data_IF_701075805532
#
_entry.id   IF_701075805532
#
_cell.length_a   1.000
_cell.length_b   1.000
_cell.length_c   1.000
_cell.angle_alpha   90.00
_cell.angle_beta   90.00
_cell.angle_gamma   90.00
#
_symmetry.space_group_name_H-M   'P 1'
#
loop_
_entity.id
_entity.type
_entity.pdbx_description
1 polymer ?
#
# COMPACT_ATOMS: atom_id res chain seq x y z
N UNK A 1 -25.06 18.78 -9.26
CA UNK A 1 -24.61 20.18 -8.68
C UNK A 1 -23.05 19.79 -8.63
N UNK A 2 -21.69 20.47 -8.63
CA UNK A 2 -21.46 21.42 -7.74
C UNK A 2 -20.00 21.92 -8.49
N UNK A 3 -20.32 24.11 -8.85
CA UNK A 3 -19.25 24.75 -9.02
C UNK A 3 -18.46 24.72 -7.94
N UNK A 4 -17.07 25.17 -8.06
CA UNK A 4 -16.04 25.41 -7.46
C UNK A 4 -15.83 26.85 -6.96
N UNK A 5 -14.95 27.41 -6.49
CA UNK A 5 -13.99 28.20 -6.60
C UNK A 5 -12.20 28.53 -5.36
N UNK A 6 -11.55 28.67 -6.36
CA UNK A 6 -10.42 29.43 -5.51
C UNK A 6 -10.52 30.75 -4.50
N UNK A 7 -9.21 30.49 -3.70
CA UNK A 7 -8.42 31.52 -2.81
C UNK A 7 -6.81 31.80 -3.43
N UNK A 8 -6.59 33.20 -3.84
CA UNK A 8 -5.26 33.41 -3.27
C UNK A 8 -4.48 33.86 -2.26
N UNK A 9 -3.41 33.42 -2.33
CA UNK A 9 -2.53 34.37 -1.25
C UNK A 9 -2.52 35.21 -0.14
N UNK A 10 -2.60 34.61 0.81
CA UNK A 10 -2.10 35.65 1.87
C UNK A 10 -1.30 35.52 2.97
N UNK A 11 0.14 35.47 3.43
CA UNK A 11 0.67 35.92 4.46
C UNK A 11 -0.04 35.68 5.52
N UNK A 12 0.05 35.27 6.40
CA UNK A 12 -0.15 35.53 8.20
C UNK A 12 0.57 34.69 8.86
N UNK A 13 1.32 35.09 10.17
CA UNK A 13 2.00 34.53 10.99
C UNK A 13 1.60 33.80 12.20
N UNK A 14 1.50 32.72 12.63
CA UNK A 14 1.06 31.72 13.39
C UNK A 14 1.85 32.09 15.06
N UNK A 15 0.71 32.09 15.56
CA UNK A 15 0.70 32.74 16.94
C UNK A 15 1.56 31.34 17.86
N UNK A 16 2.42 31.64 18.75
CA UNK A 16 3.07 30.51 19.58
C UNK A 16 2.03 29.97 21.03
N UNK A 17 1.49 29.05 20.63
CA UNK A 17 1.33 28.12 22.01
C UNK A 17 0.17 27.30 21.58
N UNK A 18 0.59 25.98 21.39
CA UNK A 18 0.75 24.24 21.84
C UNK A 18 2.08 23.34 21.55
N UNK A 19 2.65 23.25 22.53
CA UNK A 19 3.66 22.88 22.70
C UNK A 19 3.37 21.39 23.86
N UNK A 20 3.63 19.88 23.60
CA UNK A 20 3.67 19.30 24.58
C UNK A 20 2.10 18.34 23.87
N UNK A 21 2.65 17.15 23.54
CA UNK A 21 3.66 15.68 23.39
C UNK A 21 3.61 14.90 22.44
N UNK A 22 4.56 14.87 21.41
CA UNK A 22 4.80 13.86 20.70
C UNK A 22 6.72 13.88 20.24
N UNK A 23 6.94 12.65 21.21
CA UNK A 23 8.52 12.67 20.93
C UNK A 23 9.37 12.45 19.73
N UNK A 24 10.26 13.35 19.43
CA UNK A 24 11.20 13.30 18.89
C UNK A 24 10.88 12.81 17.31
N UNK A 25 11.35 13.74 16.35
CA UNK A 25 12.33 13.90 15.30
C UNK A 25 12.76 15.32 15.09
N UNK A 26 14.00 15.57 15.54
CA UNK A 26 14.03 17.07 14.68
C UNK A 26 14.18 16.96 13.02
N UNK A 27 13.66 18.14 12.22
CA UNK A 27 13.58 17.67 10.97
C UNK A 27 14.43 19.33 10.80
N UNK A 28 15.97 19.15 10.12
CA UNK A 28 16.99 20.05 9.98
C UNK A 28 16.44 20.18 8.29
N UNK A 29 16.09 21.08 7.46
CA UNK A 29 16.21 21.62 6.46
C UNK A 29 17.53 21.18 5.53
N UNK A 30 18.49 21.34 6.10
CA UNK A 30 19.56 21.69 4.84
C UNK A 30 20.98 20.62 4.24
N UNK A 31 19.85 19.40 4.83
CA UNK A 31 20.97 18.37 4.00
C UNK A 31 19.61 17.07 3.22
N UNK A 32 20.06 17.19 2.46
CA UNK A 32 19.44 15.06 1.80
C UNK A 32 20.35 14.37 1.70
N UNK A 33 19.77 13.35 3.31
CA UNK A 33 19.84 11.74 3.09
C UNK A 33 19.39 11.21 4.04
N UNK A 34 18.98 9.90 3.83
CA UNK A 34 18.58 9.07 4.52
C UNK A 34 17.18 9.02 5.39
N UNK A 35 16.03 8.47 5.07
CA UNK A 35 14.78 8.15 5.54
C UNK A 35 14.93 6.89 6.14
N UNK A 36 15.56 6.41 6.61
CA UNK A 36 16.14 4.82 7.30
C UNK A 36 15.57 4.96 8.58
N UNK A 37 14.62 4.42 9.26
CA UNK A 37 13.98 4.08 10.07
C UNK A 37 15.29 3.28 11.08
N UNK A 38 15.88 3.53 12.39
CA UNK A 38 16.74 2.52 13.17
C UNK A 38 15.97 1.22 12.83
N UNK A 39 14.61 1.09 13.09
CA UNK A 39 13.79 -0.27 13.46
C UNK A 39 12.59 -0.66 12.20
N UNK A 40 12.47 -1.76 11.59
CA UNK A 40 11.46 -2.02 11.28
C UNK A 40 10.61 -2.78 11.61
N UNK A 41 9.59 -3.00 11.41
CA UNK A 41 8.73 -3.62 12.29
C UNK A 41 7.71 -4.27 11.13
N UNK A 42 7.90 -5.83 11.15
CA UNK A 42 8.18 -6.73 9.89
C UNK A 42 7.34 -7.86 10.21
N UNK A 43 5.92 -8.34 9.51
CA UNK A 43 4.88 -9.19 10.17
C UNK A 43 4.46 -10.32 9.16
N UNK A 44 5.80 -11.30 8.75
CA UNK A 44 5.38 -12.02 7.76
C UNK A 44 4.55 -13.53 8.38
N UNK A 45 3.53 -13.75 7.42
CA UNK A 45 2.83 -15.36 7.86
C UNK A 45 2.22 -15.33 9.55
N UNK A 46 2.08 -13.35 10.01
CA UNK A 46 1.60 -12.89 10.63
C UNK A 46 2.65 -13.17 12.32
N UNK A 47 3.18 -13.47 12.32
CA UNK A 47 4.76 -13.24 13.15
C UNK A 47 5.44 -12.03 13.37
N UNK A 48 5.12 -11.40 13.98
CA UNK A 48 5.82 -10.17 14.73
C UNK A 48 7.08 -10.10 14.62
N UNK A 49 8.21 -9.42 14.03
CA UNK A 49 9.66 -9.04 13.96
C UNK A 49 9.93 -7.81 14.58
N UNK A 50 10.87 -7.55 15.02
CA UNK A 50 11.63 -6.03 15.00
C UNK A 50 12.94 -6.39 14.38
N UNK A 51 13.12 -5.75 13.47
CA UNK A 51 14.14 -5.64 12.19
C UNK A 51 15.23 -4.69 13.08
N UNK A 52 16.52 -4.95 12.91
CA UNK A 52 17.77 -3.22 13.46
C UNK A 52 18.84 -3.84 12.61
N UNK A 53 19.51 -2.44 11.91
CA UNK A 53 20.94 -2.91 11.42
C UNK A 53 21.93 -1.65 11.75
N UNK A 54 22.99 -2.79 12.21
CA UNK A 54 23.76 -2.15 12.79
C UNK A 54 25.21 -1.39 11.60
N UNK A 55 25.16 -0.64 11.44
CA UNK A 55 26.29 -0.37 9.81
C UNK A 55 27.53 -0.71 10.57
N UNK A 56 28.25 -0.80 11.58
CA UNK A 56 29.59 -0.56 11.77
C UNK A 56 29.82 -2.10 11.72
N UNK A 57 28.87 -2.94 11.55
CA UNK A 57 29.45 -4.15 11.93
C UNK A 57 28.54 -5.35 10.81
N UNK A 58 27.82 -4.16 9.97
CA UNK A 58 27.31 -4.56 8.94
C UNK A 58 25.99 -5.87 9.17
N UNK A 59 25.65 -6.14 10.49
CA UNK A 59 24.52 -7.08 10.99
C UNK A 59 23.44 -6.48 10.86
N UNK A 60 22.43 -7.28 10.35
CA UNK A 60 20.90 -7.33 10.95
C UNK A 60 20.18 -8.34 11.85
N UNK A 61 19.76 -7.48 12.65
CA UNK A 61 19.28 -8.31 13.77
C UNK A 61 17.54 -8.62 13.23
N UNK A 62 16.93 -10.09 13.33
CA UNK A 62 15.56 -10.26 13.62
C UNK A 62 15.25 -10.81 14.52
N UNK A 63 14.17 -9.99 15.77
CA UNK A 63 14.78 -10.19 16.72
C UNK A 63 12.65 -10.29 16.80
N UNK A 64 12.57 -11.89 17.15
CA UNK A 64 10.80 -12.34 17.14
C UNK A 64 10.74 -12.35 19.17
N UNK A 65 9.97 -12.87 19.48
CA UNK A 65 9.45 -13.23 20.61
C UNK A 65 9.75 -13.87 22.00
N UNK A 66 10.80 -14.97 21.27
CA UNK A 66 11.93 -15.85 21.93
C UNK A 66 13.22 -15.89 21.32
N UNK A 67 13.48 -15.26 20.37
CA UNK A 67 14.58 -15.80 19.13
C UNK A 67 15.32 -14.60 18.78
N UNK A 68 16.18 -14.13 18.82
CA UNK A 68 17.44 -13.13 18.47
C UNK A 68 18.66 -14.01 17.45
N UNK A 69 18.21 -13.58 15.79
CA UNK A 69 18.67 -13.61 14.85
C UNK A 69 19.48 -13.00 13.92
N UNK A 70 20.80 -13.19 13.51
CA UNK A 70 21.97 -12.51 13.10
C UNK A 70 22.32 -12.70 12.03
N UNK A 71 22.40 -11.63 10.89
CA UNK A 71 22.69 -11.60 9.35
C UNK A 71 23.61 -10.79 9.03
N UNK A 72 24.62 -10.67 8.12
CA UNK A 72 25.17 -9.87 7.57
C UNK A 72 24.99 -9.51 6.62
N UNK A 73 24.61 -8.13 6.51
CA UNK A 73 24.31 -7.07 5.12
C UNK A 73 25.08 -6.45 4.68
N UNK A 74 26.17 -6.97 3.63
CA UNK A 74 27.29 -6.64 3.17
C UNK A 74 26.79 -5.46 2.14
N UNK A 75 27.15 -4.60 1.92
CA UNK A 75 27.02 -3.64 0.35
C UNK A 75 27.91 -3.60 -0.12
N UNK A 76 28.48 -3.96 -1.18
CA UNK A 76 29.80 -4.12 -1.96
C UNK A 76 29.66 -2.57 -2.93
N UNK A 77 28.75 -1.86 -3.02
CA UNK A 77 28.88 -0.86 -3.90
C UNK A 77 28.60 -0.78 -5.24
N UNK A 78 27.88 -2.57 -5.43
CA UNK A 78 27.29 -2.96 -6.94
C UNK A 78 26.20 -4.00 -6.49
N UNK A 79 26.25 -4.79 -5.43
CA UNK A 79 25.50 -5.81 -4.72
C UNK A 79 25.21 -5.69 -3.30
N UNK A 80 24.14 -5.95 -3.17
CA UNK A 80 23.82 -5.66 -1.81
C UNK A 80 23.64 -7.45 -1.33
N UNK A 81 24.79 -8.00 -0.13
CA UNK A 81 24.48 -9.40 -0.35
C UNK A 81 23.53 -9.52 1.61
N UNK A 82 22.51 -10.51 1.88
CA UNK A 82 21.83 -10.78 2.84
C UNK A 82 22.50 -12.22 3.36
N UNK A 83 23.69 -12.58 4.29
CA UNK A 83 23.78 -13.96 4.62
C UNK A 83 23.71 -14.60 5.85
N UNK A 84 23.61 -16.02 5.60
CA UNK A 84 23.05 -16.55 6.90
C UNK A 84 24.05 -17.61 7.23
N UNK A 85 24.85 -17.26 8.53
CA UNK A 85 25.99 -17.67 9.13
C UNK A 85 26.01 -19.24 9.67
N UNK A 86 24.60 -19.73 9.99
CA UNK A 86 24.27 -20.88 10.46
C UNK A 86 24.31 -21.93 9.48
N UNK A 87 24.63 -23.06 10.11
CA UNK A 87 24.32 -24.53 9.39
C UNK A 87 22.78 -25.08 8.84
N UNK A 88 22.02 -24.85 10.22
CA UNK A 88 20.36 -24.72 10.22
C UNK A 88 19.67 -23.77 9.48
N UNK A 89 18.77 -24.25 8.34
CA UNK A 89 18.16 -23.23 7.97
C UNK A 89 17.12 -22.19 8.68
N UNK A 90 17.25 -21.48 8.46
CA UNK A 90 16.89 -20.35 9.46
C UNK A 90 15.06 -20.46 9.33
N UNK A 91 14.17 -19.94 10.13
CA UNK A 91 12.84 -20.24 10.06
C UNK A 91 12.31 -18.80 9.07
N UNK A 92 11.11 -19.49 7.82
CA UNK A 92 11.20 -18.73 7.07
C UNK A 92 10.35 -17.28 7.03
N UNK A 93 9.66 -17.45 8.28
CA UNK A 93 9.16 -16.07 8.56
C UNK A 93 10.39 -15.22 8.91
N UNK A 94 11.47 -15.76 10.00
CA UNK A 94 12.52 -15.02 10.09
C UNK A 94 13.07 -14.38 9.08
N UNK A 95 13.37 -15.49 7.78
CA UNK A 95 14.01 -14.94 6.48
C UNK A 95 13.19 -14.01 5.88
N UNK A 96 12.09 -14.24 5.66
CA UNK A 96 10.82 -12.86 4.78
C UNK A 96 11.27 -11.27 5.91
N UNK A 97 11.41 -11.53 7.00
CA UNK A 97 11.97 -10.43 7.83
C UNK A 97 13.27 -9.75 7.73
N UNK A 98 14.18 -10.67 7.41
CA UNK A 98 15.61 -10.26 7.41
C UNK A 98 15.96 -9.40 5.94
N UNK A 99 15.19 -9.91 4.74
CA UNK A 99 14.95 -9.89 3.21
C UNK A 99 14.33 -8.54 3.20
N UNK A 100 13.16 -8.71 4.45
CA UNK A 100 12.31 -6.67 4.04
C UNK A 100 13.07 -6.22 4.90
N UNK A 101 13.76 -6.08 5.64
CA UNK A 101 15.00 -5.36 6.54
C UNK A 101 15.99 -4.80 5.90
N UNK A 102 16.62 -6.06 4.96
CA UNK A 102 17.93 -5.82 4.23
C UNK A 102 17.44 -4.74 3.08
N UNK A 103 15.54 -4.69 2.24
CA UNK A 103 15.53 -3.73 1.56
C UNK A 103 14.91 -1.98 2.02
N UNK A 104 14.62 -2.73 3.30
CA UNK A 104 14.29 -0.88 3.84
C UNK A 104 15.57 -0.49 4.59
N UNK A 105 17.07 -1.16 5.20
CA UNK A 105 17.85 -0.69 4.85
C UNK A 105 18.57 -0.19 4.02
N UNK A 106 18.83 -0.80 2.82
CA UNK A 106 19.11 -0.13 1.39
C UNK A 106 18.12 0.05 0.59
N UNK A 107 17.47 1.08 0.43
CA UNK A 107 16.32 1.07 -0.23
C UNK A 107 16.46 1.89 -1.76
N UNK A 108 18.16 1.56 -2.02
CA UNK A 108 18.65 1.67 -3.61
C UNK A 108 18.61 0.70 -4.37
N UNK A 109 18.48 -0.51 -3.12
CA UNK A 109 18.71 -1.77 -3.97
C UNK A 109 17.11 -2.82 -4.44
N UNK A 110 17.49 -2.88 -6.10
CA UNK A 110 16.72 -3.85 -6.60
C UNK A 110 16.27 -5.04 -6.50
N UNK A 111 17.50 -5.47 -6.23
CA UNK A 111 17.85 -6.84 -5.67
C UNK A 111 19.05 -7.64 -4.63
N UNK A 112 18.79 -8.30 -3.73
CA UNK A 112 19.02 -8.92 -2.75
C UNK A 112 20.41 -10.30 -3.06
N UNK A 113 21.34 -10.26 -3.34
CA UNK A 113 21.92 -11.19 -3.17
C UNK A 113 21.34 -12.66 -1.74
N UNK A 114 21.28 -13.58 -2.33
CA UNK A 114 21.11 -14.15 -0.89
C UNK A 114 22.04 -15.63 -0.67
N UNK A 115 22.87 -15.62 0.60
CA UNK A 115 23.79 -16.39 0.99
C UNK A 115 23.03 -17.40 1.82
N UNK A 116 22.44 -18.50 1.40
CA UNK A 116 21.55 -19.52 2.08
C UNK A 116 22.02 -20.90 2.63
N UNK A 117 21.71 -21.65 3.20
CA UNK A 117 21.49 -22.99 3.15
C UNK A 117 20.98 -24.02 1.87
N UNK A 118 21.66 -24.61 0.88
CA UNK A 118 21.23 -25.32 -0.24
C UNK A 118 19.56 -25.94 -0.19
N UNK A 119 19.33 -26.53 0.79
CA UNK A 119 18.23 -26.97 1.33
C UNK A 119 17.00 -25.80 1.43
N UNK A 120 16.77 -24.85 1.22
CA UNK A 120 16.06 -23.87 1.20
C UNK A 120 15.92 -23.45 -0.12
N UNK A 121 17.19 -23.69 -1.18
CA UNK A 121 16.68 -22.95 -2.69
C UNK A 121 16.02 -22.92 -3.24
N UNK A 122 15.03 -24.82 -2.95
CA UNK A 122 13.90 -25.10 -4.03
C UNK A 122 12.85 -24.73 -3.31
N UNK A 123 12.62 -24.79 -2.57
CA UNK A 123 11.54 -23.66 -1.74
C UNK A 123 11.27 -22.55 -1.78
N UNK A 124 12.12 -21.93 -2.00
CA UNK A 124 12.27 -20.19 -1.93
C UNK A 124 12.35 -19.98 -3.50
N UNK A 125 12.50 -20.55 -4.24
CA UNK A 125 12.21 -20.60 -5.83
C UNK A 125 10.77 -21.17 -6.19
N UNK A 126 10.38 -22.04 -6.03
CA UNK A 126 9.19 -22.57 -5.91
C UNK A 126 8.21 -21.56 -5.70
N UNK A 127 8.28 -20.41 -4.63
CA UNK A 127 7.24 -19.97 -3.89
C UNK A 127 7.49 -18.19 -4.74
N UNK A 128 8.25 -17.94 -5.39
CA UNK A 128 8.94 -16.62 -6.09
C UNK A 128 9.63 -15.61 -4.77
N UNK A 129 10.23 -16.20 -4.02
CA UNK A 129 11.16 -15.68 -3.20
C UNK A 129 11.98 -15.33 -3.14
N UNK A 130 12.73 -16.21 -4.05
CA UNK A 130 13.99 -15.63 -4.65
C UNK A 130 14.08 -16.93 -6.24
N UNK A 131 15.41 -16.37 -6.82
CA UNK A 131 15.51 -16.54 -8.62
C UNK A 131 17.28 -17.32 -8.85
N UNK A 132 17.33 -18.31 -8.96
CA UNK A 132 18.58 -18.65 -9.22
C UNK A 132 19.14 -17.60 -11.13
N UNK A 133 20.26 -17.57 -10.85
CA UNK A 133 21.16 -16.68 -11.48
C UNK A 133 21.58 -18.21 -12.98
N UNK A 134 22.16 -17.92 -14.07
CA UNK A 134 22.86 -18.98 -14.79
C UNK A 134 24.20 -19.87 -13.64
N UNK A 135 24.64 -19.34 -12.76
CA UNK A 135 25.31 -19.82 -12.10
C UNK A 135 25.03 -20.25 -10.69
N UNK A 136 23.36 -20.30 -10.65
CA UNK A 136 23.03 -21.13 -9.19
C UNK A 136 23.01 -20.01 -8.30
N UNK A 137 23.95 -18.42 -8.15
CA UNK A 137 23.39 -17.75 -7.02
C UNK A 137 21.79 -17.80 -7.34
N UNK A 138 21.87 -17.21 -5.61
CA UNK A 138 20.15 -16.90 -5.66
C UNK A 138 20.13 -15.06 -4.97
N UNK A 139 18.88 -14.87 -6.05
CA UNK A 139 18.59 -13.78 -5.73
C UNK A 139 17.23 -13.25 -5.56
N UNK A 140 16.95 -12.80 -4.38
CA UNK A 140 15.73 -12.15 -4.35
C UNK A 140 15.37 -10.31 -4.67
N UNK A 141 14.07 -10.34 -5.43
CA UNK A 141 14.13 -9.17 -6.17
C UNK A 141 13.14 -8.11 -5.77
N UNK A 142 13.35 -6.97 -5.22
CA UNK A 142 12.09 -6.33 -4.81
C UNK A 142 10.62 -6.65 -5.05
N UNK A 143 10.38 -6.77 -6.76
CA UNK A 143 9.71 -6.72 -7.46
C UNK A 143 8.73 -7.92 -7.27
N UNK A 144 9.79 -9.34 -7.12
CA UNK A 144 9.19 -10.49 -6.73
C UNK A 144 8.53 -10.35 -4.81
N UNK A 145 9.22 -10.01 -4.44
CA UNK A 145 9.47 -9.98 -2.70
C UNK A 145 7.85 -9.16 -2.15
N UNK A 146 7.75 -8.06 -2.94
CA UNK A 146 6.44 -7.01 -2.82
C UNK A 146 5.49 -7.85 -2.89
N UNK A 147 5.54 -8.68 -4.04
CA UNK A 147 4.19 -9.39 -4.32
C UNK A 147 3.98 -10.44 -3.20
N UNK A 148 4.59 -11.02 -2.56
CA UNK A 148 4.47 -11.88 -1.63
C UNK A 148 3.13 -11.48 -0.55
N UNK A 149 1.78 -12.02 -1.06
CA UNK A 149 0.98 -12.20 0.30
C UNK A 149 1.12 -12.07 1.25
N UNK A 150 1.81 -12.93 1.98
CA UNK A 150 1.80 -13.69 3.04
C UNK A 150 2.30 -12.62 4.10
N UNK A 151 3.43 -11.66 3.80
CA UNK A 151 4.34 -10.39 4.31
C UNK A 151 3.05 -9.18 4.81
N UNK A 152 2.04 -9.51 3.83
CA UNK A 152 1.35 -8.15 4.13
C UNK A 152 -0.30 -8.14 4.61
N UNK A 153 -0.67 -9.26 4.11
CA UNK A 153 -2.26 -9.74 4.35
C UNK A 153 -2.11 -10.48 5.55
N UNK A 154 -3.26 -10.41 6.51
CA UNK A 154 -3.20 -11.27 7.89
C UNK A 154 -4.02 -12.76 7.27
N UNK A 155 -4.83 -13.02 6.21
CA UNK A 155 -5.43 -14.27 5.86
C UNK A 155 -5.20 -14.52 4.00
N UNK A 156 -4.54 -14.10 3.95
CA UNK A 156 -4.26 -14.23 2.31
C UNK A 156 -4.73 -15.78 1.72
N UNK A 157 -5.56 -15.47 0.73
CA UNK A 157 -5.97 -16.60 -0.12
C UNK A 157 -4.48 -17.43 -1.00
N UNK A 158 -4.04 -18.26 -0.83
CA UNK A 158 -3.23 -18.81 -1.34
C UNK A 158 -3.62 -19.11 -2.60
N UNK A 159 -5.36 -19.37 -3.15
CA UNK A 159 -5.75 -19.49 -4.58
C UNK A 159 -6.54 -18.65 -4.96
N UNK A 160 -6.57 -18.37 -6.47
CA UNK A 160 -7.59 -17.43 -7.06
C UNK A 160 -8.79 -17.83 -6.62
N UNK A 161 -9.74 -17.20 -6.48
CA UNK A 161 -11.17 -17.76 -6.59
C UNK A 161 -11.94 -18.32 -7.60
N UNK A 162 -12.67 -19.59 -7.59
CA UNK A 162 -13.09 -19.69 -8.88
C UNK A 162 -13.50 -18.64 -9.75
N UNK A 163 -13.40 -18.82 -10.90
CA UNK A 163 -14.32 -18.09 -12.23
C UNK A 163 -15.52 -19.06 -12.49
N UNK A 164 -16.60 -18.06 -12.28
CA UNK A 164 -17.88 -18.02 -12.25
C UNK A 164 -18.26 -16.94 -13.23
N UNK A 165 -18.77 -16.69 -14.31
CA UNK A 165 -19.62 -16.02 -14.38
C UNK A 165 -20.66 -15.78 -14.48
N UNK A 166 -21.46 -14.00 -14.10
CA UNK A 166 -22.46 -14.16 -13.93
C UNK A 166 -23.53 -13.08 -14.28
N UNK A 167 -24.60 -12.89 -14.29
CA UNK A 167 -25.08 -11.88 -14.72
C UNK A 167 -26.32 -11.31 -13.52
N UNK A 168 -25.95 -9.69 -13.07
CA UNK A 168 -26.52 -9.59 -11.72
C UNK A 168 -26.97 -7.55 -12.38
N UNK A 169 -28.66 -7.38 -12.00
CA UNK A 169 -28.06 -6.38 -12.63
C UNK A 169 -28.28 -5.90 -13.81
N UNK A 170 -28.38 -6.37 -15.02
CA UNK A 170 -27.81 -6.15 -16.57
C UNK A 170 -26.32 -6.33 -16.61
N UNK A 171 -25.43 -6.18 -15.73
CA UNK A 171 -24.02 -6.67 -16.17
C UNK A 171 -23.75 -7.73 -15.99
N UNK A 172 -22.86 -8.10 -17.33
CA UNK A 172 -21.85 -9.87 -16.83
C UNK A 172 -20.66 -9.31 -16.23
N UNK A 173 -20.83 -9.81 -15.34
CA UNK A 173 -19.11 -10.06 -14.17
C UNK A 173 -19.18 -11.66 -13.88
N UNK A 174 -17.85 -11.59 -12.95
CA UNK A 174 -17.62 -13.04 -12.10
C UNK A 174 -18.12 -12.78 -10.93
N UNK A 175 -18.81 -13.93 -10.35
CA UNK A 175 -19.05 -14.30 -8.63
C UNK A 175 -17.80 -13.25 -7.92
N UNK A 176 -17.58 -12.66 -7.13
CA UNK A 176 -16.69 -12.44 -6.27
C UNK A 176 -16.72 -13.47 -4.85
N UNK A 177 -15.36 -13.73 -4.43
CA UNK A 177 -15.40 -14.33 -3.83
C UNK A 177 -16.23 -12.97 -1.94
N UNK A 178 -16.45 -14.09 -1.07
CA UNK A 178 -16.98 -13.69 0.09
C UNK A 178 -15.79 -12.12 0.60
N UNK A 179 -16.89 -11.22 1.34
CA UNK A 179 -16.19 -10.08 1.81
C UNK A 179 -15.63 -11.11 3.18
N UNK A 180 -14.38 -10.57 3.33
CA UNK A 180 -13.26 -10.73 4.22
C UNK A 180 -13.97 -10.17 5.81
N UNK A 181 -13.04 -10.35 6.98
CA UNK A 181 -13.11 -9.98 8.08
C UNK A 181 -12.01 -8.99 8.66
N UNK A 182 -12.67 -8.29 9.80
CA UNK A 182 -11.15 -8.25 10.36
C UNK A 182 -9.93 -6.99 9.58
N UNK A 183 -8.73 -7.26 10.06
CA UNK A 183 -7.56 -6.35 9.88
C UNK A 183 -7.53 -7.50 8.13
N UNK A 184 -7.25 -6.87 7.15
CA UNK A 184 -6.85 -7.58 5.89
C UNK A 184 -6.04 -6.92 5.07
N UNK A 185 -4.97 -5.89 5.88
CA UNK A 185 -3.96 -5.55 5.36
C UNK A 185 -3.17 -4.63 6.38
N UNK A 186 -1.34 -4.97 6.45
CA UNK A 186 -0.25 -4.61 7.73
C UNK A 186 0.83 -4.00 7.12
N UNK A 187 1.34 -3.43 7.15
CA UNK A 187 2.48 -2.69 6.82
C UNK A 187 2.66 -1.28 7.65
N UNK A 188 4.67 -1.76 8.09
CA UNK A 188 5.24 -1.01 8.96
C UNK A 188 5.70 0.31 7.88
N UNK A 189 5.73 1.44 8.27
CA UNK A 189 6.02 2.54 7.40
C UNK A 189 7.02 3.44 8.16
N UNK A 190 8.50 3.30 7.37
CA UNK A 190 9.30 3.39 8.53
C UNK A 190 9.72 4.98 8.42
N UNK A 191 9.56 6.02 7.37
CA UNK A 191 9.63 7.23 7.36
C UNK A 191 8.36 8.20 8.94
N UNK A 192 7.59 7.51 9.05
CA UNK A 192 6.40 7.46 9.90
C UNK A 192 6.87 7.17 11.06
N UNK A 193 7.46 6.30 11.46
CA UNK A 193 7.69 5.09 12.51
C UNK A 193 6.53 4.28 12.93
N UNK A 194 5.59 4.37 11.94
CA UNK A 194 3.98 3.93 12.44
C UNK A 194 3.47 2.88 11.49
N UNK A 195 2.67 1.96 12.22
CA UNK A 195 1.82 0.60 11.62
C UNK A 195 0.52 1.26 11.23
N UNK A 196 0.43 1.07 9.40
CA UNK A 196 -0.39 1.10 8.69
C UNK A 196 -1.03 0.11 8.44
N UNK A 197 -2.35 -0.19 9.40
CA UNK A 197 -3.46 -1.05 8.25
C UNK A 197 -4.77 -0.92 7.63
N UNK A 198 -5.45 -1.84 7.30
CA UNK A 198 -6.80 -1.32 6.94
C UNK A 198 -7.19 -3.09 7.33
N UNK A 199 -8.58 -2.52 8.16
CA UNK A 199 -9.88 -3.26 8.56
C UNK A 199 -10.88 -3.41 7.68
N UNK A 200 -12.00 -4.33 7.93
CA UNK A 200 -13.20 -4.18 7.47
C UNK A 200 -13.98 -3.45 8.38
N UNK A 201 -14.82 -2.60 7.65
CA UNK A 201 -15.92 -1.43 8.27
C UNK A 201 -16.63 -3.02 9.15
N UNK A 202 -16.62 -2.48 10.62
CA UNK A 202 -17.37 -3.29 11.37
C UNK A 202 -18.69 -1.59 11.94
N UNK A 203 -19.98 -2.14 11.50
CA UNK A 203 -21.18 -1.42 11.91
C UNK A 203 -21.18 -0.52 13.07
N UNK A 204 -21.43 -1.30 14.23
CA UNK A 204 -21.85 -1.29 15.70
C UNK A 204 -20.09 0.04 15.83
N UNK A 205 -18.63 -0.37 15.81
CA UNK A 205 -17.53 0.22 16.09
C UNK A 205 -17.60 1.39 15.16
N UNK A 206 -18.13 1.53 13.77
CA UNK A 206 -17.76 2.68 13.06
C UNK A 206 -18.48 3.78 12.70
N UNK A 207 -20.45 3.20 12.88
CA UNK A 207 -21.07 4.08 12.26
C UNK A 207 -21.15 5.96 12.86
N UNK A 208 -20.49 6.02 14.33
CA UNK A 208 -20.47 7.43 14.98
C UNK A 208 -19.56 7.90 14.43
N UNK A 209 -18.52 7.13 13.98
CA UNK A 209 -17.11 7.50 13.45
C UNK A 209 -17.53 8.34 11.81
N UNK A 210 -17.94 7.12 11.13
CA UNK A 210 -18.32 7.35 9.91
C UNK A 210 -19.46 9.06 9.72
N UNK A 211 -20.53 9.38 10.87
CA UNK A 211 -21.24 9.98 10.64
C UNK A 211 -20.55 11.09 10.96
N UNK A 212 -19.80 11.39 11.80
CA UNK A 212 -18.78 12.21 11.99
C UNK A 212 -17.73 12.80 11.38
N UNK A 213 -17.40 11.62 9.89
CA UNK A 213 -16.83 12.70 9.11
C UNK A 213 -16.61 12.52 8.10
N UNK A 214 -18.29 12.06 7.99
CA UNK A 214 -19.25 12.89 6.68
C UNK A 214 -19.63 14.30 6.32
N UNK A 215 -20.15 14.42 8.46
CA UNK A 215 -20.15 15.79 8.50
C UNK A 215 -19.19 16.63 8.63
N UNK A 216 -18.24 16.33 8.64
CA UNK A 216 -16.83 17.64 8.46
C UNK A 216 -16.56 17.92 7.49
N UNK A 217 -16.87 19.82 7.27
CA UNK A 217 -17.34 20.24 6.38
C UNK A 217 -15.69 20.27 5.32
N UNK A 218 -14.49 19.59 5.32
CA UNK A 218 -13.89 19.59 4.35
C UNK A 218 -13.72 18.46 3.58
N UNK A 219 -14.90 17.00 4.30
CA UNK A 219 -15.05 15.72 3.85
C UNK A 219 -16.17 16.15 3.15
N UNK A 220 -17.43 16.30 3.69
CA UNK A 220 -18.71 16.76 3.42
C UNK A 220 -18.58 17.66 1.82
N UNK A 221 -17.80 18.82 1.56
CA UNK A 221 -17.62 19.50 0.50
C UNK A 221 -17.36 18.05 -0.45
N UNK A 222 -16.40 17.72 -0.19
CA UNK A 222 -16.16 16.43 -1.76
C UNK A 222 -17.02 15.37 -1.74
N UNK A 223 -17.80 14.71 -0.75
CA UNK A 223 -18.48 13.92 -0.48
C UNK A 223 -20.02 13.21 -1.01
N UNK A 224 -20.45 15.01 -0.26
CA UNK A 224 -21.74 15.70 -0.25
C UNK A 224 -22.91 14.44 0.47
N UNK A 225 -22.71 13.79 1.18
CA UNK A 225 -23.18 12.78 1.72
C UNK A 225 -23.35 12.93 3.64
N UNK A 226 -23.70 14.31 3.50
CA UNK A 226 -24.21 14.77 4.94
C UNK A 226 -25.53 14.03 5.41
N UNK A 227 -25.51 13.94 6.57
CA UNK A 227 -26.67 13.37 7.06
C UNK A 227 -26.82 13.00 8.70
N UNK A 228 -27.70 12.42 8.95
CA UNK A 228 -28.10 11.73 10.42
C UNK A 228 -27.78 10.57 10.90
N UNK A 229 -27.17 10.02 11.67
CA UNK A 229 -27.31 8.57 12.50
C UNK A 229 -27.48 7.31 11.42
N UNK A 230 -29.43 7.52 11.38
CA UNK A 230 -30.12 6.55 11.02
C UNK A 230 -29.82 6.75 9.58
N UNK A 231 -29.58 7.74 8.24
CA UNK A 231 -29.12 7.78 7.23
C UNK A 231 -27.71 7.31 6.51
N UNK A 232 -26.86 7.39 7.60
CA UNK A 232 -25.55 7.00 7.45
C UNK A 232 -25.53 5.62 7.43
N UNK A 233 -26.23 4.95 8.75
CA UNK A 233 -26.56 3.43 9.30
C UNK A 233 -26.98 2.72 7.95
N UNK A 234 -28.13 3.24 7.06
CA UNK A 234 -28.85 2.37 5.96
C UNK A 234 -27.96 2.85 5.04
N UNK A 235 -26.85 3.79 4.59
CA UNK A 235 -26.19 3.95 3.50
C UNK A 235 -25.30 2.69 3.94
N UNK A 236 -24.18 2.57 5.16
CA UNK A 236 -23.08 1.51 5.60
C UNK A 236 -23.61 -0.34 5.41
N UNK A 237 -25.20 0.13 5.88
CA UNK A 237 -25.71 -1.55 5.47
C UNK A 237 -26.07 -1.47 3.91
N UNK A 238 -26.26 -0.99 3.21
CA UNK A 238 -26.31 -0.95 2.04
C UNK A 238 -25.51 -1.55 1.08
N UNK A 239 -23.90 -0.67 1.72
CA UNK A 239 -22.92 -1.16 1.45
C UNK A 239 -21.62 -2.06 1.90
N UNK A 240 -22.69 -2.82 2.96
CA UNK A 240 -22.26 -4.15 3.53
C UNK A 240 -23.42 -4.96 2.58
N UNK A 241 -24.12 -4.80 1.90
CA UNK A 241 -25.21 -5.69 1.45
C UNK A 241 -24.61 -5.82 0.17
N UNK A 242 -23.85 -5.14 -0.28
CA UNK A 242 -23.30 -4.90 -2.05
C UNK A 242 -21.87 -5.82 -2.44
N UNK A 243 -21.75 -7.08 -2.73
CA UNK A 243 -20.54 -7.67 -3.23
C UNK A 243 -19.43 -7.19 -3.81
N UNK A 244 -20.21 -6.43 -4.35
CA UNK A 244 -18.70 -5.91 -5.56
C UNK A 244 -18.17 -4.51 -4.71
N UNK A 245 -18.09 -3.97 -3.28
CA UNK A 245 -17.83 -3.38 -2.43
C UNK A 245 -17.02 -3.82 -0.98
N UNK A 246 -16.14 -3.65 -1.25
CA UNK A 246 -15.37 -3.91 0.37
C UNK A 246 -14.72 -2.56 1.03
N UNK A 247 -16.48 -1.86 2.22
CA UNK A 247 -16.05 -1.10 3.08
C UNK A 247 -14.72 -1.14 3.93
N UNK A 248 -13.80 -0.77 3.94
CA UNK A 248 -12.44 -0.48 5.59
C UNK A 248 -12.52 0.53 5.78
N UNK A 249 -11.90 0.78 6.67
CA UNK A 249 -11.20 1.54 7.93
C UNK A 249 -10.00 1.43 7.53
N UNK A 250 -8.97 2.93 7.66
CA UNK A 250 -7.74 3.06 7.71
C UNK A 250 -7.36 3.30 8.84
N UNK A 251 -6.15 2.11 9.75
CA UNK A 251 -5.70 2.89 10.89
C UNK A 251 -4.50 3.14 11.14
N UNK A 252 -3.65 3.92 11.66
CA UNK A 252 -2.37 3.99 12.28
C UNK A 252 -2.55 3.92 13.61
N UNK A 253 -1.48 2.84 13.97
CA UNK A 253 -1.27 2.29 15.42
C UNK A 253 -2.58 1.87 15.69
N UNK A 254 -3.22 1.26 15.22
CA UNK A 254 -4.71 1.05 15.47
C UNK A 254 -6.09 2.63 15.76
N UNK A 255 -5.28 3.56 15.46
CA UNK A 255 -6.03 4.40 15.42
C UNK A 255 -7.09 4.64 14.34
N UNK A 256 -8.20 4.70 13.96
CA UNK A 256 -9.00 4.56 13.14
C UNK A 256 -8.96 6.41 12.19
N UNK A 257 -8.64 6.22 10.95
CA UNK A 257 -8.53 7.80 10.32
C UNK A 257 -9.45 8.61 8.91
N UNK A 258 -9.42 6.63 8.92
CA UNK A 258 -10.02 7.14 7.36
C UNK A 258 -11.39 6.45 6.83
N UNK A 259 -12.24 6.06 5.64
CA UNK A 259 -12.99 5.56 5.33
C UNK A 259 -12.76 5.31 4.00
N UNK A 260 -12.84 4.02 3.55
CA UNK A 260 -12.35 3.43 1.76
C UNK A 260 -13.19 2.51 1.49
N UNK A 261 -13.63 2.78 0.37
CA UNK A 261 -14.90 1.76 -0.62
C UNK A 261 -13.44 1.27 -1.24
N UNK A 262 -13.61 0.36 -1.47
CA UNK A 262 -12.98 -0.71 -2.40
C UNK A 262 -13.30 -1.29 -3.14
N UNK A 263 -13.37 -1.29 -5.12
CA UNK A 263 -14.59 -1.62 -5.32
C UNK A 263 -14.23 -2.77 -6.82
N UNK A 264 -14.86 -3.12 -7.21
CA UNK A 264 -14.57 -4.01 -8.59
C UNK A 264 -15.07 -3.20 -9.52
N UNK A 265 -14.36 -2.36 -10.38
CA UNK A 265 -14.52 -1.67 -11.63
C UNK A 265 -15.50 -1.71 -12.26
N UNK A 266 -15.68 -3.31 -13.23
CA UNK A 266 -16.88 -3.60 -13.72
C UNK A 266 -18.01 -3.44 -13.24
N UNK A 267 -18.47 -3.77 -11.97
CA UNK A 267 -19.32 -3.59 -11.53
C UNK A 267 -19.69 -1.88 -11.46
N UNK A 268 -19.03 -1.32 -10.96
CA UNK A 268 -19.03 -0.29 -10.60
C UNK A 268 -19.04 0.52 -11.63
N UNK A 269 -19.58 2.30 -11.33
CA UNK A 269 -20.06 3.01 -12.28
C UNK A 269 -19.14 3.50 -13.42
N UNK A 270 -17.76 3.48 -12.83
CA UNK A 270 -16.55 3.93 -13.67
C UNK A 270 -16.41 2.72 -14.61
N UNK A 271 -16.58 1.29 -14.97
CA UNK A 271 -16.54 0.46 -15.64
C UNK A 271 -17.40 0.96 -17.31
N UNK A 272 -18.29 1.78 -17.01
CA UNK A 272 -18.96 1.70 -18.31
C UNK A 272 -18.14 3.02 -19.32
N UNK A 273 -16.63 3.48 -18.56
CA UNK A 273 -16.68 4.76 -19.29
C UNK A 273 -14.83 4.34 -19.18
N UNK A 274 -14.42 2.94 -19.77
CA UNK A 274 -13.20 2.49 -20.35
C UNK A 274 -13.69 1.09 -20.41
N UNK A 275 -12.43 0.38 -21.07
CA UNK A 275 -12.69 -0.82 -21.16
C UNK A 275 -12.36 -2.04 -20.02
N UNK A 276 -13.26 -2.32 -19.10
CA UNK A 276 -13.00 -2.91 -17.89
C UNK A 276 -12.73 -4.28 -17.78
N UNK A 277 -12.08 -4.45 -16.93
CA UNK A 277 -11.77 -6.07 -17.20
C UNK A 277 -12.42 -6.52 -15.68
N UNK A 278 -12.68 -8.03 -15.77
CA UNK A 278 -13.40 -8.73 -14.52
C UNK A 278 -12.34 -8.42 -13.66
N UNK A 279 -11.20 -8.06 -13.40
CA UNK A 279 -10.13 -8.01 -12.32
C UNK A 279 -9.77 -6.85 -11.87
N UNK A 280 -10.17 -5.99 -12.76
CA UNK A 280 -9.93 -4.45 -12.43
C UNK A 280 -10.67 -3.89 -10.90
N UNK A 281 -9.64 -2.85 -9.86
CA UNK A 281 -10.26 -2.82 -8.83
C UNK A 281 -10.11 -1.14 -8.73
N UNK A 282 -11.03 -0.14 -8.31
CA UNK A 282 -10.50 0.81 -7.64
C UNK A 282 -10.82 1.30 -6.33
N UNK A 283 -10.86 2.40 -5.71
CA UNK A 283 -10.92 2.75 -4.70
C UNK A 283 -11.59 4.43 -4.32
N UNK A 284 -12.11 4.61 -3.10
CA UNK A 284 -12.70 5.84 -2.81
C UNK A 284 -12.31 6.07 -1.54
N UNK A 285 -12.27 7.34 -0.69
CA UNK A 285 -11.48 7.26 0.32
C UNK A 285 -11.90 8.72 0.89
N UNK A 286 -11.87 8.90 2.33
CA UNK A 286 -12.36 10.15 3.22
C UNK A 286 -10.99 9.63 4.10
N UNK A 287 -10.53 11.06 4.35
CA UNK A 287 -9.62 11.07 5.61
C UNK A 287 -10.14 11.94 7.09
N UNK A 288 -11.29 10.91 7.66
CA UNK A 288 -11.74 11.88 8.58
C UNK A 288 -11.04 12.63 9.77
N UNK A 289 -10.07 11.85 10.02
CA UNK A 289 -9.37 12.63 11.05
C UNK A 289 -8.28 13.51 10.64
N UNK A 290 -8.15 14.94 11.27
CA UNK A 290 -7.64 15.81 10.84
C UNK A 290 -6.18 15.88 10.86
N UNK A 291 -5.39 14.96 11.95
CA UNK A 291 -4.16 14.64 12.33
C UNK A 291 -3.82 13.98 11.29
N UNK A 292 -4.22 12.72 10.71
CA UNK A 292 -3.55 12.01 9.47
C UNK A 292 -3.92 12.91 8.30
N UNK A 293 -4.05 13.83 8.25
CA UNK A 293 -4.28 14.87 6.80
C UNK A 293 -2.67 15.21 6.48
N UNK A 294 -2.33 15.10 5.08
CA UNK A 294 -1.25 15.79 5.22
C UNK A 294 -0.33 15.12 4.20
N UNK A 295 0.65 15.72 3.30
CA UNK A 295 1.51 15.02 2.69
C UNK A 295 2.29 13.67 3.21
N UNK A 296 2.91 13.33 4.12
CA UNK A 296 3.34 12.33 5.10
C UNK A 296 1.96 11.44 4.80
N UNK A 297 1.05 11.44 5.48
CA UNK A 297 0.15 10.25 5.17
C UNK A 297 -0.24 9.74 3.83
N UNK A 298 -0.60 10.65 2.93
CA UNK A 298 -0.85 10.20 1.72
C UNK A 298 -0.05 9.40 1.03
N UNK A 299 1.25 9.79 1.40
CA UNK A 299 2.72 9.40 0.74
C UNK A 299 2.36 7.53 1.22
N UNK A 300 2.25 7.69 2.21
CA UNK A 300 1.75 6.15 3.35
C UNK A 300 0.76 5.46 2.98
N UNK A 301 -0.80 5.86 2.79
CA UNK A 301 -1.47 5.32 2.26
C UNK A 301 -2.36 5.18 1.18
N UNK A 302 -1.70 5.70 0.27
CA UNK A 302 -2.23 5.80 -0.96
C UNK A 302 -1.12 4.76 -1.36
N UNK A 303 0.00 4.95 -1.52
CA UNK A 303 0.68 3.11 -1.78
C UNK A 303 0.44 2.21 -1.58
N UNK A 304 -0.08 2.11 -0.22
CA UNK A 304 -0.75 0.71 0.87
C UNK A 304 -2.00 0.73 0.16
N UNK A 305 -2.71 1.24 -0.22
CA UNK A 305 -4.32 0.82 -0.75
C UNK A 305 -4.09 0.20 -1.98
N UNK A 306 -3.00 0.72 -2.70
CA UNK A 306 -3.25 0.35 -4.39
C UNK A 306 -1.88 -1.24 -4.29
N UNK A 307 -0.81 -1.62 -3.25
CA UNK A 307 -0.93 -2.67 -2.71
C UNK A 307 -1.33 -3.33 -2.16
N UNK A 308 -2.29 -3.52 -1.23
CA UNK A 308 -3.64 -4.18 -0.65
C UNK A 308 -4.30 -4.73 -2.16
N UNK A 309 -5.02 -3.83 -2.95
CA UNK A 309 -5.38 -4.20 -3.83
C UNK A 309 -4.57 -5.13 -4.94
N UNK A 310 -3.67 -5.07 -5.04
CA UNK A 310 -2.86 -5.86 -5.94
C UNK A 310 -2.43 -7.22 -6.01
N UNK A 311 -2.39 -6.77 -4.32
CA UNK A 311 -2.60 -8.21 -3.48
C UNK A 311 -3.71 -9.36 -3.30
N UNK A 312 -4.57 -8.95 -2.74
CA UNK A 312 -5.79 -9.09 -2.24
C UNK A 312 -6.83 -9.87 -3.76
N UNK A 313 -6.15 -9.99 -5.07
CA UNK A 313 -6.33 -11.24 -6.18
C UNK A 313 -5.39 -10.94 -7.09
N UNK A 314 -4.05 -11.65 -7.10
CA UNK A 314 -3.21 -11.98 -8.25
C UNK A 314 -3.72 -11.42 -9.66
N UNK A 315 -4.78 -11.90 -10.15
CA UNK A 315 -5.46 -11.22 -11.55
C UNK A 315 -5.57 -9.75 -11.60
N UNK A 316 -5.81 -8.74 -10.53
CA UNK A 316 -5.77 -7.64 -10.66
C UNK A 316 -4.54 -7.36 -11.39
N UNK A 317 -4.52 -6.68 -12.66
CA UNK A 317 -3.61 -6.03 -13.15
C UNK A 317 -3.49 -4.58 -13.35
N UNK A 318 -4.73 -3.84 -12.98
CA UNK A 318 -5.64 -2.08 -12.83
C UNK A 318 -6.26 -2.01 -12.13
N UNK A 319 -5.82 -1.15 -11.48
CA UNK A 319 -6.29 -0.10 -10.26
C UNK A 319 -6.75 1.24 -11.47
N UNK A 320 -8.29 1.56 -10.82
CA UNK A 320 -8.82 2.85 -11.62
C UNK A 320 -9.47 4.00 -9.97
N UNK A 321 -9.28 4.91 -10.88
CA UNK A 321 -9.76 6.20 -9.74
C UNK A 321 -10.22 7.19 -10.57
N UNK A 322 -11.28 7.83 -10.55
CA UNK A 322 -12.10 9.15 -10.98
C UNK A 322 -12.18 10.23 -10.28
N UNK A 323 -11.22 11.34 -9.52
CA UNK A 323 -11.13 12.21 -9.05
C UNK A 323 -11.74 13.09 -10.13
N UNK A 324 -12.09 14.57 -9.36
CA UNK A 324 -12.73 15.70 -10.21
C UNK A 324 -11.22 15.88 -10.94
N UNK A 325 -11.37 16.66 -12.11
CA UNK A 325 -10.60 17.23 -12.86
C UNK A 325 -10.07 18.50 -12.75
N UNK A 326 -10.91 19.20 -11.60
CA UNK A 326 -9.86 20.73 -10.71
C UNK A 326 -9.48 20.46 -9.28
N UNK A 327 -9.38 18.80 -8.95
CA UNK A 327 -8.60 18.77 -7.56
C UNK A 327 -7.27 18.19 -8.17
N UNK A 328 -6.43 19.56 -8.71
CA UNK A 328 -5.00 19.66 -8.71
C UNK A 328 -4.30 19.32 -7.78
N UNK A 329 -4.61 19.10 -6.22
CA UNK A 329 -3.91 18.18 -5.21
C UNK A 329 -4.16 16.72 -5.71
N UNK A 330 -5.29 15.98 -5.85
CA UNK A 330 -5.36 15.06 -5.84
C UNK A 330 -4.49 14.52 -7.01
N UNK A 331 -4.69 14.55 -8.19
CA UNK A 331 -3.82 14.55 -9.65
C UNK A 331 -2.59 14.64 -9.36
N UNK A 332 -1.88 15.30 -8.74
CA UNK A 332 -0.47 15.23 -8.44
C UNK A 332 -0.41 14.11 -7.59
N UNK A 333 -1.03 13.99 -6.46
CA UNK A 333 -0.69 13.19 -5.60
C UNK A 333 -0.69 11.50 -6.47
N UNK A 334 -1.92 11.45 -7.00
CA UNK A 334 -1.76 10.14 -7.89
C UNK A 334 -1.32 9.82 -8.95
N UNK A 335 -0.32 11.02 -9.75
CA UNK A 335 0.50 11.05 -9.78
C UNK A 335 2.10 10.89 -9.52
N UNK A 336 2.25 10.85 -8.95
CA UNK A 336 3.46 10.95 -7.43
C UNK A 336 3.75 9.15 -7.29
N UNK A 337 2.30 8.82 -7.00
CA UNK A 337 2.04 7.01 -6.78
C UNK A 337 1.95 6.25 -7.26
N UNK A 338 2.18 6.93 -8.67
CA UNK A 338 2.38 5.86 -10.44
C UNK A 338 0.76 5.88 -10.64
N UNK A 339 0.29 5.84 -10.80
CA UNK A 339 -1.26 6.68 -11.79
C UNK A 339 -1.59 7.67 -12.83
N UNK A 340 -1.60 6.73 -13.93
CA UNK A 340 -1.21 8.01 -15.19
C UNK A 340 -2.98 8.42 -15.54
N UNK A 341 -2.94 9.94 -15.76
CA UNK A 341 -3.89 10.36 -16.53
C UNK A 341 -4.75 10.00 -17.39
N UNK A 342 -5.55 8.93 -17.77
CA UNK A 342 -5.45 8.71 -18.98
C UNK A 342 -6.32 9.56 -20.04
N UNK A 343 -7.80 10.06 -19.54
CA UNK A 343 -8.45 10.81 -20.14
C UNK A 343 -9.78 11.28 -19.38
N UNK A 344 -10.23 12.55 -19.64
CA UNK A 344 -11.25 13.39 -18.86
C UNK A 344 -12.30 12.78 -19.51
N UNK A 345 -13.60 12.88 -18.65
CA UNK A 345 -14.91 12.18 -19.11
C UNK A 345 -15.98 12.52 -17.83
N UNK A 346 -17.24 12.88 -18.26
CA UNK A 346 -18.30 13.18 -17.33
C UNK A 346 -19.06 12.19 -16.98
N UNK A 347 -19.22 12.19 -15.58
CA UNK A 347 -20.35 11.95 -14.96
C UNK A 347 -21.69 13.17 -15.05
N UNK A 348 -22.49 12.42 -14.19
CA UNK A 348 -23.94 13.08 -14.59
C UNK A 348 -23.60 14.10 -13.36
N UNK A 349 -22.50 14.01 -12.45
CA UNK A 349 -22.60 14.56 -11.50
C UNK A 349 -21.39 15.38 -11.40
N UNK A 350 -20.07 15.02 -12.47
CA UNK A 350 -19.05 15.87 -12.30
C UNK A 350 -17.86 15.51 -13.31
N UNK A 351 -16.90 16.55 -13.89
CA UNK A 351 -16.39 16.41 -15.05
C UNK A 351 -15.08 15.36 -14.28
N UNK A 352 -14.84 14.13 -14.60
CA UNK A 352 -14.02 13.29 -13.81
C UNK A 352 -12.57 13.20 -14.46
N UNK A 353 -11.70 12.80 -13.94
CA UNK A 353 -10.35 12.11 -14.70
C UNK A 353 -9.82 10.98 -14.16
N UNK A 354 -10.08 9.85 -15.19
CA UNK A 354 -9.51 8.48 -15.58
C UNK A 354 -8.36 8.60 -14.84
N UNK A 355 -8.04 8.24 -13.74
CA UNK A 355 -6.53 7.67 -13.24
C UNK A 355 -6.41 6.23 -13.12
N UNK A 356 -5.57 5.63 -13.70
CA UNK A 356 -4.95 4.23 -13.93
C UNK A 356 -3.78 3.95 -13.73
N UNK A 357 -3.48 2.81 -12.28
CA UNK A 357 -1.88 2.92 -12.03
C UNK A 357 -2.18 0.86 -13.16
N UNK A 358 -1.20 0.52 -13.37
CA UNK A 358 -0.81 -0.68 -13.84
C UNK A 358 -0.02 -1.57 -12.66
N UNK A 359 -0.36 -3.06 -12.82
CA UNK A 359 0.32 -3.51 -11.52
C UNK A 359 1.83 -3.59 -11.81
N UNK A 360 2.02 -4.12 -13.15
CA UNK A 360 3.87 -3.82 -13.29
C UNK A 360 4.46 -2.29 -13.20
N UNK A 361 3.80 -1.41 -13.37
CA UNK A 361 4.62 -0.22 -13.36
C UNK A 361 4.79 -0.15 -11.55
N UNK A 362 3.25 -0.05 -10.71
CA UNK A 362 3.81 -0.18 -9.16
C UNK A 362 4.57 -1.07 -8.99
N UNK A 363 4.96 -2.37 -9.23
CA UNK A 363 6.03 -3.04 -8.97
C UNK A 363 7.37 -2.92 -9.37
N UNK A 364 7.14 -2.78 -10.56
CA UNK A 364 8.69 -2.48 -11.49
C UNK A 364 9.58 -1.05 -10.65
N UNK A 365 8.59 0.34 -10.62
CA UNK A 365 8.99 1.57 -10.23
C UNK A 365 9.05 1.66 -8.91
N UNK A 366 8.88 0.52 -8.01
CA UNK A 366 8.94 0.21 -6.69
C UNK A 366 7.98 1.52 -5.76
N UNK A 367 6.58 1.67 -6.50
CA UNK A 367 5.63 2.58 -5.99
C UNK A 367 5.33 3.21 -4.93
N UNK A 368 5.59 2.19 -4.26
CA UNK A 368 5.32 1.78 -2.28
C UNK A 368 6.12 2.59 -1.45
N UNK A 369 7.24 2.90 -2.20
CA UNK A 369 8.28 4.06 -1.44
C UNK A 369 7.72 5.58 -1.72
N UNK A 370 8.11 6.77 -1.04
CA UNK A 370 8.17 7.61 -1.89
C UNK A 370 9.51 7.56 -1.83
N UNK A 371 9.84 7.46 -3.48
CA UNK A 371 11.06 7.89 -4.10
C UNK A 371 10.67 9.43 -4.99
N UNK A 372 12.15 9.92 -5.55
CA UNK A 372 11.73 11.34 -5.89
C UNK A 372 11.37 10.59 -7.35
N UNK A 373 10.62 11.62 -8.09
CA UNK A 373 10.26 11.31 -9.34
C UNK A 373 11.09 11.21 -10.52
N UNK A 374 11.52 9.63 -10.94
CA UNK A 374 12.07 9.20 -11.92
C UNK A 374 12.11 10.15 -13.56
N UNK A 375 13.15 10.40 -14.10
CA UNK A 375 12.87 11.05 -15.24
C UNK A 375 13.13 9.78 -16.07
N UNK A 376 11.95 9.15 -16.97
CA UNK A 376 11.57 8.00 -17.64
C UNK A 376 11.10 6.99 -17.14
N UNK A 377 9.91 6.37 -17.43
CA UNK A 377 9.77 5.67 -17.60
C UNK A 377 10.02 4.65 -18.55
N UNK A 378 11.41 4.11 -18.57
CA UNK A 378 11.55 2.71 -19.69
C UNK A 378 11.97 1.77 -18.85
N UNK A 379 11.06 0.87 -18.95
CA UNK A 379 11.61 -0.87 -18.27
C UNK A 379 13.11 -0.57 -18.36
N UNK A 380 13.16 -0.93 -17.00
CA UNK A 380 14.58 -1.01 -16.68
C UNK A 380 15.39 -2.26 -17.73
N UNK A 381 16.30 -2.55 -18.57
CA UNK A 381 16.79 -3.52 -19.14
C UNK A 381 16.89 -4.58 -18.21
N UNK A 382 16.20 -5.54 -18.51
CA UNK A 382 16.57 -7.04 -17.33
C UNK A 382 17.82 -7.33 -17.57
N UNK A 383 18.37 -7.59 -16.64
CA UNK A 383 19.87 -7.74 -16.58
C UNK A 383 20.02 -9.56 -16.85
N UNK A 384 19.07 -10.03 -16.99
CA UNK A 384 19.07 -11.57 -17.72
C UNK A 384 19.46 -11.41 -19.48
N UNK A 385 19.07 -10.33 -19.81
CA UNK A 385 19.13 -10.28 -21.39
C UNK A 385 19.92 -9.11 -21.83
N UNK A 386 20.64 -8.08 -21.14
CA UNK A 386 21.89 -7.50 -21.71
C UNK A 386 23.47 -8.85 -21.80
N UNK A 387 23.38 -8.40 -23.32
CA UNK A 387 24.81 -9.46 -23.69
C UNK A 387 25.84 -9.35 -22.93
#
# INVERSE_FOLDING_TARGET
>A
MFYGLNFLDRSLTVPSSVQTQIGRHKVDPSNGERLVAPVLLSRPEGCTYQVTYEVTTQTLYVEGHQERLEWSLVDDNSTVMLQWSQRSAPPLPALLAAIEGAFTFSPGAVALRLQLPSVLHTTLCANGIAVKDPHGKLWAYAELFWQLPTLWLTSPSMRPYPQQPILENGKRHLRRPPRPNGTVYQRHIPWLDVTLSFRVLDLELDLERFNRWMNDPVVAHFWEEQGDLQQHRGRLESTLQNPSVVPLIGCIDGEPFGYFETYWAKEDRIGAYYDASDFDRGWHVLIGEAAFRGRPYVAAWLPSISHYLFLNDCRTQRLVIEPRVDNAKMLRNLAQCGYAHVKAFDFPHKRAMLGMQLREHFFNERSWIPLPPHPGSAPRPDPRFTP
#
